data_IF_593289528486
#
_entry.id   IF_593289528486
#
_cell.length_a   1.000
_cell.length_b   1.000
_cell.length_c   1.000
_cell.angle_alpha   90.00
_cell.angle_beta   90.00
_cell.angle_gamma   90.00
#
_symmetry.space_group_name_H-M   'P 1'
#
loop_
_entity.id
_entity.type
_entity.pdbx_description
1 polymer ?
#
# COMPACT_ATOMS: atom_id res chain seq x y z
N UNK A 1 9.21 7.73 16.71
CA UNK A 1 8.07 7.21 17.49
C UNK A 1 7.26 6.35 17.22
N UNK A 2 7.18 5.10 16.89
CA UNK A 2 6.08 4.49 16.08
C UNK A 2 4.36 5.32 16.93
N UNK A 3 4.02 5.07 15.65
CA UNK A 3 2.37 5.77 16.24
C UNK A 3 1.64 5.12 15.12
N UNK A 4 0.42 4.38 15.62
CA UNK A 4 -0.53 3.84 15.21
C UNK A 4 -2.17 4.82 15.47
N UNK A 5 -2.05 4.68 13.71
CA UNK A 5 -3.32 5.82 13.39
C UNK A 5 -4.35 5.24 14.13
N UNK A 6 -5.91 5.17 15.04
CA UNK A 6 -6.95 4.63 15.08
C UNK A 6 -8.14 5.27 14.68
N UNK A 7 -8.34 6.61 14.19
CA UNK A 7 -9.02 6.91 13.41
C UNK A 7 -9.24 6.64 12.03
N UNK A 8 -10.02 6.44 11.52
CA UNK A 8 -10.19 5.80 9.78
C UNK A 8 -10.38 6.99 8.73
N UNK A 9 -9.29 7.50 8.15
CA UNK A 9 -9.54 8.48 7.26
C UNK A 9 -9.29 8.12 5.87
N UNK A 10 -10.10 7.79 4.59
CA UNK A 10 -9.62 7.01 3.67
C UNK A 10 -8.54 7.99 2.64
N UNK A 11 -7.49 7.26 2.60
CA UNK A 11 -6.14 7.38 1.89
C UNK A 11 -6.37 8.07 0.61
N UNK A 12 -6.34 8.82 -0.37
CA UNK A 12 -6.30 9.07 -1.76
C UNK A 12 -4.81 8.48 -2.19
N UNK A 13 -4.15 9.26 -2.07
CA UNK A 13 -2.59 8.70 -2.05
C UNK A 13 -1.36 8.99 -1.49
N UNK A 14 -0.59 8.77 -0.53
CA UNK A 14 -0.05 9.36 0.00
C UNK A 14 1.75 8.77 0.02
N UNK A 15 2.75 9.57 -0.34
CA UNK A 15 3.99 8.71 -0.36
C UNK A 15 5.03 8.85 0.60
N UNK A 16 6.00 8.24 0.77
CA UNK A 16 6.80 8.05 2.04
C UNK A 16 7.73 7.44 1.71
N UNK A 17 9.39 7.86 2.10
CA UNK A 17 10.26 7.70 1.96
C UNK A 17 11.41 7.08 3.25
N UNK A 18 11.63 5.88 3.11
CA UNK A 18 12.44 5.26 4.47
C UNK A 18 13.81 4.50 4.00
N UNK A 19 14.66 4.98 4.42
CA UNK A 19 16.11 4.25 4.67
C UNK A 19 15.98 3.41 5.59
N UNK A 20 16.55 2.45 5.57
CA UNK A 20 16.78 0.98 6.16
C UNK A 20 17.93 0.27 5.65
N UNK A 21 18.23 -0.38 6.61
CA UNK A 21 19.10 -1.67 5.95
C UNK A 21 18.57 -3.16 5.56
N UNK A 22 18.66 -3.33 4.46
CA UNK A 22 18.44 -4.78 4.46
C UNK A 22 19.14 -5.72 3.78
N UNK A 23 19.38 -6.65 4.78
CA UNK A 23 20.62 -7.74 4.83
C UNK A 23 21.98 -7.36 4.98
N UNK A 24 21.86 -5.90 6.17
CA UNK A 24 23.03 -5.28 6.28
C UNK A 24 23.51 -4.34 5.34
N UNK A 25 22.93 -4.34 3.64
CA UNK A 25 22.84 -3.46 2.65
C UNK A 25 21.85 -1.77 3.15
N UNK A 26 22.23 -1.08 2.91
CA UNK A 26 21.67 0.12 2.95
C UNK A 26 20.88 0.68 1.94
N UNK A 27 19.07 0.63 2.09
CA UNK A 27 18.26 0.46 1.03
C UNK A 27 17.34 1.91 1.44
N UNK A 28 17.14 2.17 0.39
CA UNK A 28 15.69 3.45 -0.11
C UNK A 28 14.76 2.68 -0.67
N UNK A 29 13.56 2.63 0.49
CA UNK A 29 12.05 2.15 0.01
C UNK A 29 11.54 3.43 -0.17
N UNK A 30 10.77 3.42 -1.58
CA UNK A 30 9.89 4.47 -1.72
C UNK A 30 8.62 4.05 -1.82
N UNK A 31 7.85 4.45 -1.02
CA UNK A 31 6.45 3.32 -0.39
C UNK A 31 5.52 4.29 -0.73
N UNK A 32 4.40 3.80 -1.56
CA UNK A 32 3.04 4.44 -1.92
C UNK A 32 1.99 3.70 -1.38
N UNK A 33 1.09 4.32 -0.39
CA UNK A 33 0.07 3.90 -0.13
C UNK A 33 -0.70 4.19 -1.17
N UNK A 34 -2.01 3.46 -1.34
CA UNK A 34 -2.63 3.95 -2.35
C UNK A 34 -4.39 3.93 -1.31
N UNK A 35 -5.32 4.63 -2.48
CA UNK A 35 -6.36 4.75 -2.22
C UNK A 35 -7.08 2.79 -2.42
N UNK A 36 -7.50 2.63 -1.44
CA UNK A 36 -8.37 1.11 -1.67
C UNK A 36 -10.18 0.81 -2.24
N UNK A 37 -10.38 2.06 -2.67
CA UNK A 37 -11.86 2.90 -3.47
C UNK A 37 -11.24 2.63 -4.85
N UNK A 38 -12.05 1.86 -5.46
CA UNK A 38 -12.40 1.65 -6.90
C UNK A 38 -12.47 2.68 -8.18
N UNK A 39 -12.90 3.77 -7.43
CA UNK A 39 -13.15 5.09 -8.07
C UNK A 39 -11.67 6.00 -8.68
N UNK A 40 -10.19 5.03 -7.70
CA UNK A 40 -9.06 5.35 -8.34
C UNK A 40 -8.35 4.07 -9.09
N UNK A 41 -9.43 3.35 -9.80
CA UNK A 41 -9.25 2.01 -10.52
C UNK A 41 -8.22 2.75 -11.81
N UNK A 42 -8.33 3.71 -12.29
CA UNK A 42 -7.59 4.32 -12.98
C UNK A 42 -5.83 4.61 -12.89
N UNK A 43 -5.43 5.04 -11.68
CA UNK A 43 -4.52 5.25 -11.12
C UNK A 43 -3.40 3.88 -11.12
N UNK A 44 -4.58 2.59 -10.47
CA UNK A 44 -3.49 1.46 -10.46
C UNK A 44 -2.69 0.80 -11.62
N UNK A 45 -3.13 1.45 -13.07
CA UNK A 45 -2.15 1.10 -13.93
C UNK A 45 -0.69 1.88 -13.96
N UNK A 46 -0.85 2.71 -13.81
CA UNK A 46 0.28 3.92 -13.71
C UNK A 46 1.16 2.83 -12.31
N UNK A 47 0.80 2.71 -11.37
CA UNK A 47 1.08 2.27 -10.03
C UNK A 47 1.92 0.70 -10.36
N UNK A 48 0.74 -0.17 -10.68
CA UNK A 48 1.21 -1.33 -11.60
C UNK A 48 2.75 -0.99 -12.28
N UNK A 49 2.51 -0.29 -13.07
CA UNK A 49 3.84 -0.27 -14.05
C UNK A 49 5.12 0.30 -13.44
N UNK A 50 5.27 1.29 -12.25
CA UNK A 50 6.36 2.02 -11.60
C UNK A 50 6.64 1.09 -10.38
N UNK A 51 5.87 0.20 -9.52
CA UNK A 51 5.99 -0.83 -8.46
C UNK A 51 7.36 -1.39 -8.71
N UNK A 52 8.18 -1.39 -7.89
CA UNK A 52 8.82 -2.83 -7.70
C UNK A 52 8.32 -3.90 -7.02
N UNK A 53 7.29 -3.81 -6.14
CA UNK A 53 6.82 -4.92 -5.53
C UNK A 53 5.69 -4.13 -4.61
N UNK A 54 5.17 -5.29 -4.18
CA UNK A 54 3.58 -4.52 -4.24
C UNK A 54 3.04 -5.99 -2.60
N UNK A 55 2.20 -4.86 -1.97
CA UNK A 55 1.89 -5.51 -0.56
C UNK A 55 0.43 -5.68 -0.86
N UNK A 56 -0.36 -6.81 -0.75
CA UNK A 56 -1.62 -7.20 -1.01
C UNK A 56 -2.18 -7.01 0.07
N UNK A 57 -2.80 -6.11 1.00
CA UNK A 57 -3.17 -6.39 2.18
C UNK A 57 -4.79 -6.37 2.34
N UNK A 58 -5.72 -7.61 3.28
CA UNK A 58 -6.87 -7.57 3.78
C UNK A 58 -7.37 -7.44 4.50
N UNK A 59 -8.60 -7.63 5.43
CA UNK A 59 -9.05 -7.66 6.59
C UNK A 59 -9.77 -8.89 7.30
N UNK A 60 -9.29 -9.79 8.22
CA UNK A 60 -9.04 -11.10 8.43
C UNK A 60 -10.89 -11.60 9.12
N UNK A 61 -10.94 -9.64 9.70
CA UNK A 61 -12.92 -10.06 9.55
C UNK A 61 -13.49 -9.64 8.63
N UNK A 62 -12.97 -9.61 7.42
CA UNK A 62 -14.07 -9.16 6.37
C UNK A 62 -13.14 -9.87 5.06
N UNK A 63 -14.44 -10.67 5.02
CA UNK A 63 -13.95 -11.93 3.58
C UNK A 63 -13.96 -11.18 2.37
N UNK A 64 -14.72 -10.02 2.19
CA UNK A 64 -15.20 -9.17 0.82
C UNK A 64 -13.56 -8.54 0.87
N UNK A 65 -12.95 -8.25 1.60
CA UNK A 65 -11.57 -7.68 0.95
C UNK A 65 -10.92 -8.79 1.21
N UNK A 66 -10.81 -9.99 1.07
CA UNK A 66 -9.82 -10.89 0.29
C UNK A 66 -10.19 -11.07 -0.96
N UNK A 67 -11.59 -11.37 -1.08
CA UNK A 67 -12.03 -11.58 -2.48
C UNK A 67 -11.85 -10.39 -3.62
N UNK A 68 -11.70 -8.94 -3.04
CA UNK A 68 -11.14 -8.00 -3.63
C UNK A 68 -9.81 -8.12 -4.23
N UNK A 69 -8.93 -8.31 -3.33
CA UNK A 69 -7.00 -8.68 -3.49
C UNK A 69 -7.46 -9.59 -4.51
N UNK A 70 -8.16 -10.70 -4.20
CA UNK A 70 -8.20 -12.20 -5.47
C UNK A 70 -8.85 -11.24 -7.14
N UNK A 71 -8.76 -10.26 -7.05
CA UNK A 71 -9.78 -9.64 -8.63
C UNK A 71 -8.08 -8.69 -8.72
N UNK A 72 -7.07 -8.51 -8.40
CA UNK A 72 -5.85 -7.95 -8.67
C UNK A 72 -4.85 -8.70 -9.98
#
# INVERSE_FOLDING_TARGET
>A
QSYFVSDYDPTIEDSYTKICAVDGVPARLDILDTAGQEEFGAMREQYMRAGHGFLLVFAINDRQSFNEVGKL
#
